data_IF_044907035903
#
_entry.id   IF_044907035903
#
_cell.length_a   1.000
_cell.length_b   1.000
_cell.length_c   1.000
_cell.angle_alpha   90.00
_cell.angle_beta   90.00
_cell.angle_gamma   90.00
#
_symmetry.space_group_name_H-M   'P 1'
#
loop_
_entity.id
_entity.type
_entity.pdbx_description
1 polymer ?
#
# COMPACT_ATOMS: atom_id res chain seq x y z
N UNK A 1 15.28 -0.60 -4.32
CA UNK A 1 14.46 -1.51 -5.28
C UNK A 1 15.83 -1.85 -5.94
N UNK A 2 16.75 -1.28 -6.37
CA UNK A 2 17.98 -1.20 -7.35
C UNK A 2 18.34 -2.95 -6.76
N UNK A 3 18.78 -2.68 -5.61
CA UNK A 3 19.30 -4.17 -4.65
C UNK A 3 18.36 -5.52 -4.92
N UNK A 4 17.24 -5.15 -5.08
CA UNK A 4 16.43 -6.95 -5.29
C UNK A 4 17.04 -6.88 -6.43
N UNK A 5 16.78 -6.01 -7.38
CA UNK A 5 17.05 -6.50 -9.03
C UNK A 5 18.38 -6.85 -9.37
N UNK A 6 19.23 -6.31 -8.62
CA UNK A 6 20.71 -6.60 -8.36
C UNK A 6 20.75 -8.55 -8.43
N UNK A 7 20.18 -8.58 -6.72
CA UNK A 7 20.25 -9.97 -6.07
C UNK A 7 19.31 -10.80 -7.18
N UNK A 8 18.12 -10.86 -7.80
CA UNK A 8 17.80 -11.63 -8.71
C UNK A 8 18.24 -11.88 -9.95
N UNK A 9 19.44 -11.06 -10.53
CA UNK A 9 19.79 -11.21 -11.99
C UNK A 9 21.03 -12.14 -11.39
N UNK A 10 21.65 -11.88 -10.00
CA UNK A 10 22.82 -12.91 -9.99
C UNK A 10 22.20 -13.77 -9.58
N UNK A 11 21.05 -14.17 -8.95
CA UNK A 11 20.80 -15.61 -8.92
C UNK A 11 20.28 -16.15 -10.03
N UNK A 12 19.40 -15.66 -10.75
CA UNK A 12 19.22 -16.28 -12.47
C UNK A 12 20.38 -16.75 -13.22
N UNK A 13 21.20 -15.51 -12.93
CA UNK A 13 22.67 -15.74 -14.09
C UNK A 13 23.01 -17.29 -12.96
N UNK A 14 23.14 -17.52 -11.81
CA UNK A 14 23.92 -18.55 -10.97
C UNK A 14 22.84 -19.86 -11.76
N UNK A 15 21.85 -19.59 -11.67
CA UNK A 15 20.65 -21.26 -12.22
C UNK A 15 21.00 -21.36 -13.47
N UNK A 16 21.55 -19.63 -14.94
CA UNK A 16 21.26 -20.31 -15.92
C UNK A 16 23.01 -21.30 -16.50
N UNK A 17 23.76 -20.86 -15.74
CA UNK A 17 24.84 -21.44 -15.59
C UNK A 17 25.01 -22.86 -15.00
N UNK A 18 24.30 -23.88 -14.32
CA UNK A 18 24.21 -24.99 -14.14
C UNK A 18 23.51 -26.10 -14.74
N UNK A 19 23.98 -26.61 -15.23
CA UNK A 19 23.40 -28.38 -15.82
C UNK A 19 22.13 -28.78 -15.25
N UNK A 20 21.07 -27.77 -15.35
CA UNK A 20 19.69 -28.41 -14.73
C UNK A 20 18.73 -28.38 -15.65
N UNK A 21 17.71 -29.70 -15.19
CA UNK A 21 16.70 -29.73 -16.22
C UNK A 21 15.45 -28.07 -15.67
N UNK A 22 14.85 -28.01 -16.93
CA UNK A 22 14.33 -26.64 -16.94
C UNK A 22 12.76 -26.50 -16.01
N UNK A 23 12.90 -27.03 -14.89
CA UNK A 23 12.08 -27.11 -13.63
C UNK A 23 12.59 -26.57 -12.55
N UNK A 24 12.08 -25.91 -11.85
CA UNK A 24 11.08 -24.40 -12.31
C UNK A 24 11.34 -23.71 -13.09
N UNK A 25 10.13 -23.64 -13.61
CA UNK A 25 10.12 -22.26 -14.93
C UNK A 25 10.82 -20.68 -13.87
N UNK A 26 11.44 -20.24 -13.81
CA UNK A 26 11.66 -18.69 -13.58
C UNK A 26 11.60 -17.43 -14.09
N UNK A 27 10.98 -16.67 -13.85
CA UNK A 27 10.70 -15.38 -15.00
C UNK A 27 10.68 -14.10 -14.07
N UNK A 28 11.66 -13.14 -14.84
CA UNK A 28 11.93 -12.13 -13.86
C UNK A 28 10.87 -11.21 -15.04
N UNK A 29 10.32 -10.00 -14.01
CA UNK A 29 9.97 -9.24 -14.45
C UNK A 29 10.07 -7.66 -13.93
N UNK A 30 10.24 -6.91 -14.65
CA UNK A 30 11.20 -5.20 -14.46
C UNK A 30 9.35 -4.71 -14.76
N UNK A 31 8.95 -3.77 -13.89
CA UNK A 31 7.62 -3.12 -13.57
C UNK A 31 8.22 -1.71 -13.85
N UNK A 32 7.42 -0.78 -14.16
CA UNK A 32 7.80 0.38 -14.46
C UNK A 32 6.75 1.31 -13.22
N UNK A 33 6.60 2.63 -13.27
CA UNK A 33 6.17 3.72 -12.60
C UNK A 33 5.63 2.94 -11.18
N UNK A 34 6.19 2.33 -10.31
CA UNK A 34 5.94 1.98 -9.20
C UNK A 34 5.33 3.18 -8.11
N UNK A 35 6.21 3.96 -8.17
CA UNK A 35 6.09 5.53 -7.08
C UNK A 35 4.94 6.39 -7.14
N UNK A 36 4.56 6.11 -8.40
CA UNK A 36 2.94 6.84 -8.60
C UNK A 36 2.41 6.24 -9.81
N UNK A 37 1.59 5.70 -10.42
CA UNK A 37 0.53 4.41 -10.55
C UNK A 37 0.70 3.68 -11.07
N UNK A 38 1.79 2.50 -10.48
CA UNK A 38 1.80 1.06 -10.72
C UNK A 38 1.33 0.81 -12.27
N UNK A 39 1.31 1.42 -13.40
CA UNK A 39 1.20 0.83 -14.45
C UNK A 39 1.77 -0.04 -15.13
N UNK A 40 2.67 -0.32 -14.91
CA UNK A 40 3.67 -1.79 -15.20
C UNK A 40 3.04 -2.92 -14.19
N UNK A 41 2.68 -3.13 -13.37
CA UNK A 41 2.33 -4.15 -12.53
C UNK A 41 0.50 -3.69 -12.78
N UNK A 42 -0.22 -3.28 -12.82
CA UNK A 42 -1.82 -3.12 -13.43
C UNK A 42 -1.38 -3.82 -14.95
N UNK A 43 -0.79 -3.35 -15.56
CA UNK A 43 -0.67 -3.71 -17.27
C UNK A 43 -0.51 -5.27 -17.03
N UNK A 44 0.79 -5.42 -16.26
CA UNK A 44 0.72 -6.91 -15.76
C UNK A 44 -0.21 -8.20 -15.23
N UNK A 45 -0.82 -7.37 -14.76
CA UNK A 45 -2.22 -8.25 -13.78
C UNK A 45 -3.40 -8.31 -14.92
N UNK A 46 -3.41 -7.80 -16.13
CA UNK A 46 -4.61 -7.86 -16.98
C UNK A 46 -4.10 -9.01 -17.80
N UNK A 47 -2.74 -9.94 -17.57
CA UNK A 47 -1.85 -10.84 -18.75
C UNK A 47 -2.73 -12.17 -17.93
N UNK A 48 -3.09 -12.35 -16.96
CA UNK A 48 -3.77 -13.47 -16.01
C UNK A 48 -2.73 -14.59 -16.13
N UNK A 49 -1.39 -14.15 -16.11
CA UNK A 49 -0.32 -15.09 -15.89
C UNK A 49 -0.32 -16.12 -14.69
N UNK A 50 -0.19 -17.44 -15.05
CA UNK A 50 -0.12 -18.10 -13.87
C UNK A 50 1.05 -18.39 -13.08
N UNK A 51 1.06 -18.21 -12.45
CA UNK A 51 2.42 -18.93 -11.15
C UNK A 51 2.38 -19.58 -9.94
N UNK A 52 3.23 -20.38 -9.12
CA UNK A 52 3.41 -20.93 -7.80
C UNK A 52 3.02 -20.08 -7.01
N UNK A 53 4.09 -18.83 -7.48
CA UNK A 53 4.62 -17.91 -6.22
C UNK A 53 5.00 -16.43 -7.17
N UNK A 54 4.74 -15.62 -7.04
CA UNK A 54 5.77 -14.36 -6.68
C UNK A 54 6.15 -13.82 -5.84
N UNK A 55 7.91 -13.27 -6.16
CA UNK A 55 8.35 -12.38 -5.08
C UNK A 55 8.38 -11.33 -4.93
N UNK A 56 8.14 -10.07 -4.74
CA UNK A 56 8.13 -9.16 -5.48
C UNK A 56 9.87 -8.55 -4.21
N UNK A 57 10.20 -7.23 -5.06
CA UNK A 57 11.78 -6.79 -4.63
C UNK A 57 11.65 -5.45 -3.79
N UNK A 58 11.16 -6.06 -2.73
CA UNK A 58 11.50 -4.47 -1.38
C UNK A 58 12.11 -4.80 -0.78
N UNK A 59 12.94 -3.72 0.34
CA UNK A 59 14.12 -3.14 1.05
C UNK A 59 13.66 -4.21 2.40
N UNK A 60 13.30 -5.56 2.74
CA UNK A 60 12.44 -6.19 3.97
C UNK A 60 13.49 -6.62 4.72
N UNK A 61 14.71 -6.14 4.75
CA UNK A 61 16.15 -6.93 5.31
C UNK A 61 16.10 -8.40 5.49
N UNK A 62 15.70 -8.50 4.07
CA UNK A 62 16.11 -10.05 3.53
C UNK A 62 14.99 -10.90 4.95
N UNK A 63 13.70 -10.58 5.05
CA UNK A 63 12.75 -11.20 5.57
C UNK A 63 11.38 -11.45 4.51
N UNK A 64 10.82 -12.62 5.00
CA UNK A 64 9.83 -12.94 4.34
C UNK A 64 8.33 -12.19 4.76
N UNK A 65 7.68 -10.96 3.74
CA UNK A 65 6.80 -10.62 4.25
C UNK A 65 5.53 -10.65 3.17
N UNK A 66 4.19 -11.43 4.18
CA UNK A 66 3.50 -11.86 3.35
C UNK A 66 2.45 -11.33 3.72
N UNK A 67 2.26 -10.42 3.97
CA UNK A 67 1.13 -9.37 4.07
C UNK A 67 1.64 -7.67 4.54
N UNK A 68 0.86 -6.96 3.12
CA UNK A 68 1.06 -5.25 3.23
C UNK A 68 -0.45 -4.72 3.01
N UNK A 69 -0.52 -3.35 3.65
CA UNK A 69 -1.61 -2.71 4.11
C UNK A 69 -1.69 -2.14 2.47
N UNK A 70 -2.89 -2.04 2.15
CA UNK A 70 -3.47 -0.86 0.53
C UNK A 70 -3.53 0.33 1.17
N UNK A 71 -3.27 1.01 0.08
CA UNK A 71 -3.28 2.72 -0.63
C UNK A 71 -3.99 2.58 -1.14
N UNK A 72 -5.28 4.09 0.31
CA UNK A 72 -6.29 4.35 -0.58
C UNK A 72 -6.56 6.25 -0.23
N UNK A 73 -6.00 7.10 -1.05
CA UNK A 73 -6.26 8.65 -1.43
C UNK A 73 -7.57 8.76 -1.56
N UNK A 74 -8.47 9.86 -0.35
CA UNK A 74 -9.25 9.95 -1.08
C UNK A 74 -9.71 11.43 -0.41
N UNK A 75 -10.49 12.10 -1.22
CA UNK A 75 -10.51 13.70 -1.57
C UNK A 75 -11.94 13.81 -0.96
N UNK A 76 -12.12 14.40 0.37
CA UNK A 76 -13.59 14.71 0.81
C UNK A 76 -13.91 16.16 0.67
N UNK A 77 -14.95 16.34 0.25
CA UNK A 77 -15.38 17.51 -0.44
C UNK A 77 -16.66 18.35 0.39
N UNK A 78 -17.07 19.25 0.98
CA UNK A 78 -17.91 20.20 1.60
C UNK A 78 -18.43 21.30 0.45
N UNK A 79 -19.85 21.58 0.83
CA UNK A 79 -20.15 22.62 -0.04
C UNK A 79 -21.18 23.88 0.97
N UNK A 80 -21.27 24.71 0.96
CA UNK A 80 -21.09 25.88 1.54
C UNK A 80 -22.30 27.08 0.38
N UNK A 81 -22.22 28.15 0.89
CA UNK A 81 -23.03 29.16 -0.33
C UNK A 81 -21.76 30.72 0.40
N UNK A 82 -21.06 31.27 -0.60
CA UNK A 82 -20.49 32.19 -0.29
C UNK A 82 -21.27 33.30 0.01
N UNK A 83 -20.72 34.51 0.75
CA UNK A 83 -21.70 35.25 0.89
C UNK A 83 -20.66 36.73 1.58
N UNK A 84 -20.47 37.95 1.37
CA UNK A 84 -19.59 38.93 2.23
C UNK A 84 -19.10 38.69 3.46
N UNK A 85 -18.11 38.65 3.61
CA UNK A 85 -17.46 38.25 4.91
C UNK A 85 -17.80 39.15 6.65
N UNK A 86 -18.42 40.56 6.04
CA UNK A 86 -19.04 41.55 6.87
C UNK A 86 -20.67 40.66 7.10
N UNK A 87 -21.27 39.84 6.68
CA UNK A 87 -22.54 39.28 6.94
C UNK A 87 -22.92 37.85 6.51
N UNK A 88 -21.56 37.14 7.58
CA UNK A 88 -21.39 35.71 7.08
C UNK A 88 -22.62 34.55 7.68
N UNK A 89 -23.90 35.48 8.15
CA UNK A 89 -24.96 34.53 8.52
C UNK A 89 -26.35 34.42 6.95
N UNK A 90 -25.36 35.40 6.33
CA UNK A 90 -25.96 35.05 4.64
C UNK A 90 -25.79 33.63 3.60
N UNK A 91 -24.63 33.60 4.78
CA UNK A 91 -23.27 32.44 3.66
C UNK A 91 -23.98 31.02 4.50
N UNK A 92 -23.00 30.07 4.07
CA UNK A 92 -22.79 28.66 4.84
C UNK A 92 -21.51 28.61 4.63
N UNK A 93 -20.41 28.16 5.41
CA UNK A 93 -19.20 28.06 5.57
C UNK A 93 -18.46 26.77 5.08
N UNK A 94 -18.00 26.66 4.12
CA UNK A 94 -17.68 25.47 3.72
C UNK A 94 -16.54 24.41 4.56
N UNK A 95 -15.68 25.58 4.81
CA UNK A 95 -14.29 25.05 5.80
C UNK A 95 -14.84 24.94 7.46
N UNK A 96 -15.59 25.83 7.41
CA UNK A 96 -16.51 25.47 9.14
C UNK A 96 -16.59 24.12 9.32
N UNK A 97 -17.68 23.83 7.91
CA UNK A 97 -18.25 22.00 7.91
C UNK A 97 -16.99 21.00 7.77
N UNK A 98 -15.72 21.39 6.93
CA UNK A 98 -14.61 20.61 6.87
C UNK A 98 -14.03 20.24 7.98
N UNK A 99 -13.62 21.55 8.66
CA UNK A 99 -13.14 21.33 10.20
C UNK A 99 -14.10 20.71 10.79
N UNK A 100 -15.35 20.00 10.52
CA UNK A 100 -16.25 19.19 11.72
C UNK A 100 -15.94 17.72 11.32
N UNK A 101 -15.95 17.84 10.13
CA UNK A 101 -15.66 16.73 9.47
C UNK A 101 -14.51 16.21 9.55
N UNK A 102 -13.38 16.64 9.57
CA UNK A 102 -12.01 15.86 10.22
C UNK A 102 -11.91 15.90 11.83
N UNK A 103 -12.27 16.92 12.49
CA UNK A 103 -12.35 16.55 13.80
C UNK A 103 -13.02 15.08 14.11
N UNK A 104 -14.44 14.99 13.44
CA UNK A 104 -15.24 13.45 13.46
C UNK A 104 -14.65 12.58 13.16
N UNK A 105 -14.06 12.27 11.46
CA UNK A 105 -13.24 11.17 11.26
C UNK A 105 -11.82 10.88 12.21
N UNK A 106 -11.15 12.06 12.80
CA UNK A 106 -10.42 12.21 13.38
C UNK A 106 -10.82 11.60 15.05
N UNK A 107 -11.69 11.68 15.41
CA UNK A 107 -12.34 11.36 16.83
C UNK A 107 -13.24 9.76 17.05
N UNK A 108 -13.95 9.80 15.66
CA UNK A 108 -14.88 8.61 15.89
C UNK A 108 -14.02 7.79 14.84
N UNK A 109 -14.06 8.08 13.53
CA UNK A 109 -13.74 7.20 12.45
C UNK A 109 -12.71 6.36 13.06
N UNK A 110 -10.85 7.31 13.41
CA UNK A 110 -9.97 6.95 13.43
C UNK A 110 -10.01 6.10 14.98
N UNK A 111 -10.92 6.09 16.10
CA UNK A 111 -10.76 5.16 16.72
C UNK A 111 -11.84 4.27 16.68
N UNK A 112 -12.59 3.80 15.76
CA UNK A 112 -13.24 2.66 15.36
C UNK A 112 -12.25 1.89 14.58
N UNK A 113 -11.62 2.38 13.57
CA UNK A 113 -10.11 1.91 13.26
C UNK A 113 -9.81 1.11 14.31
N UNK A 114 -8.73 1.84 15.20
CA UNK A 114 -8.11 1.52 16.50
C UNK A 114 -8.68 0.24 16.90
N UNK A 115 -9.94 -0.29 16.85
CA UNK A 115 -10.00 -1.31 17.30
C UNK A 115 -10.14 -2.77 16.35
N UNK A 116 -10.03 -2.32 15.07
CA UNK A 116 -9.52 -3.39 14.07
C UNK A 116 -8.32 -4.39 14.58
N UNK A 117 -8.33 -5.61 14.34
CA UNK A 117 -6.57 -5.86 14.32
C UNK A 117 -6.85 -6.89 13.35
N UNK A 118 -5.60 -6.79 12.67
CA UNK A 118 -4.85 -7.70 11.41
C UNK A 118 -3.62 -8.67 12.19
N UNK A 119 -3.62 -10.10 12.51
CA UNK A 119 -1.95 -10.70 13.17
C UNK A 119 -1.09 -10.42 12.69
N UNK A 120 -0.38 -9.91 11.35
CA UNK A 120 0.47 -9.10 11.02
C UNK A 120 0.63 -7.63 10.80
N UNK A 121 -0.48 -6.86 10.64
CA UNK A 121 -0.40 -5.88 10.18
C UNK A 121 -1.21 -4.58 11.01
N UNK A 122 -2.00 -5.11 12.05
CA UNK A 122 -2.31 -4.07 13.61
C UNK A 122 -3.35 -3.90 13.14
N UNK A 123 -3.90 -2.61 12.73
CA UNK A 123 -5.15 -1.58 12.63
C UNK A 123 -4.96 -0.99 11.55
N UNK A 124 -5.55 -0.55 10.67
CA UNK A 124 -6.14 0.38 9.34
C UNK A 124 -5.98 1.85 10.09
N UNK A 125 -5.60 2.49 9.43
CA UNK A 125 -5.34 4.04 9.66
C UNK A 125 -5.98 4.84 8.69
N UNK A 126 -6.32 6.47 9.15
CA UNK A 126 -6.49 7.19 8.58
C UNK A 126 -5.71 8.81 8.69
N UNK A 127 -5.59 9.59 8.36
CA UNK A 127 -5.19 11.17 8.19
C UNK A 127 -5.21 11.47 7.13
N UNK A 128 -5.55 12.50 7.55
CA UNK A 128 -5.92 14.31 6.79
C UNK A 128 -4.59 15.17 6.51
N UNK A 129 -4.18 14.63 5.37
CA UNK A 129 -2.49 15.59 4.83
C UNK A 129 -3.05 16.94 4.69
N UNK A 130 -4.13 17.14 3.69
CA UNK A 130 -4.09 18.31 3.10
C UNK A 130 -5.65 18.53 3.00
N UNK A 131 -5.77 20.41 3.21
CA UNK A 131 -6.69 20.79 3.52
C UNK A 131 -6.83 22.08 2.35
N UNK A 132 -7.63 22.27 1.52
CA UNK A 132 -7.59 23.63 0.63
C UNK A 132 -9.36 23.99 1.02
N UNK A 133 -9.56 25.64 1.26
CA UNK A 133 -10.64 26.21 1.05
C UNK A 133 -10.84 27.44 1.21
N UNK A 134 -11.56 27.92 0.50
CA UNK A 134 -11.65 30.20 0.50
C UNK A 134 -11.15 30.48 -0.55
N UNK A 135 -11.24 31.66 -0.88
CA UNK A 135 -10.29 32.19 -1.47
C UNK A 135 -9.80 33.98 -1.23
N UNK A 136 -10.32 34.10 -0.11
CA UNK A 136 -9.90 35.35 0.09
C UNK A 136 -10.76 35.72 1.94
N UNK A 137 -10.07 36.19 3.07
CA UNK A 137 -10.59 36.46 4.31
C UNK A 137 -12.15 36.77 4.38
N UNK A 138 -12.45 37.76 3.65
CA UNK A 138 -13.47 38.71 3.39
C UNK A 138 -14.85 38.49 2.52
N UNK A 139 -14.46 36.41 2.20
CA UNK A 139 -15.34 36.01 1.03
C UNK A 139 -15.83 34.62 2.35
N UNK A 140 -16.97 34.04 2.67
CA UNK A 140 -17.38 33.31 3.16
C UNK A 140 -16.99 32.52 2.03
N UNK A 141 -16.15 31.43 2.28
CA UNK A 141 -16.18 29.85 1.37
C UNK A 141 -17.47 29.16 1.44
N UNK A 142 -17.60 28.29 -0.04
CA UNK A 142 -18.89 27.97 -0.60
C UNK A 142 -18.20 26.53 -0.46
N UNK A 143 -16.90 26.53 -1.01
CA UNK A 143 -16.18 25.26 -0.79
C UNK A 143 -14.85 24.69 -0.25
N UNK A 144 -14.94 23.52 0.52
CA UNK A 144 -13.74 23.22 0.74
C UNK A 144 -13.19 21.79 0.89
N UNK A 145 -12.44 21.58 0.64
CA UNK A 145 -11.66 19.87 0.22
C UNK A 145 -10.59 19.54 1.53
N UNK A 146 -10.74 18.42 1.42
CA UNK A 146 -9.25 17.74 2.28
C UNK A 146 -9.04 16.45 1.77
N UNK A 147 -7.95 15.75 1.20
CA UNK A 147 -7.16 14.98 1.11
C UNK A 147 -6.47 13.93 2.10
N UNK A 148 -7.27 12.54 2.13
CA UNK A 148 -7.14 11.68 3.37
C UNK A 148 -6.11 10.40 2.84
N UNK A 149 -5.03 10.32 3.30
CA UNK A 149 -4.54 8.99 3.33
C UNK A 149 -5.04 7.87 4.01
N UNK A 150 -5.87 6.47 3.58
CA UNK A 150 -6.12 5.80 4.46
C UNK A 150 -5.83 4.38 4.17
N UNK A 151 -4.85 3.39 5.48
CA UNK A 151 -4.18 2.27 4.73
C UNK A 151 -4.94 1.47 5.02
N UNK A 152 -5.52 0.43 4.31
CA UNK A 152 -6.85 -0.48 4.47
C UNK A 152 -5.87 -2.21 5.03
N UNK A 153 -6.68 -2.31 5.48
CA UNK A 153 -6.45 -4.37 6.07
C UNK A 153 -7.25 -5.18 4.43
N UNK A 154 -6.61 -6.77 4.28
CA UNK A 154 -7.41 -6.88 3.31
C UNK A 154 -8.68 -7.30 3.47
N UNK A 155 -9.35 -7.26 2.55
CA UNK A 155 -10.83 -7.05 2.43
C UNK A 155 -11.92 -5.99 2.47
N UNK A 156 -11.18 -4.40 3.10
CA UNK A 156 -11.37 -3.52 3.25
C UNK A 156 -11.37 -3.24 1.57
N UNK A 157 -12.79 -2.17 1.02
CA UNK A 157 -12.96 -1.64 -0.18
C UNK A 157 -13.15 -0.20 -0.19
N UNK A 158 -12.36 0.79 -1.01
CA UNK A 158 -13.33 2.09 -1.72
C UNK A 158 -14.87 2.42 -1.07
N UNK A 159 -15.88 1.76 -1.47
CA UNK A 159 -17.10 1.43 -1.45
C UNK A 159 -17.31 1.06 0.12
N UNK A 160 -16.56 -0.07 1.13
CA UNK A 160 -17.16 -0.20 2.40
C UNK A 160 -16.71 0.78 3.31
N UNK A 161 -15.75 1.36 3.10
CA UNK A 161 -14.91 2.92 3.56
C UNK A 161 -15.64 3.78 3.48
N UNK A 162 -16.36 3.63 2.19
CA UNK A 162 -16.73 5.56 2.00
C UNK A 162 -18.27 5.66 2.41
N UNK A 163 -18.86 4.57 2.98
CA UNK A 163 -19.87 4.09 3.20
C UNK A 163 -20.15 4.50 5.18
N UNK A 164 -18.83 4.25 5.72
CA UNK A 164 -18.97 4.07 7.01
C UNK A 164 -17.95 5.53 6.98
N UNK A 165 -17.39 6.51 6.45
CA UNK A 165 -17.21 7.31 6.66
C UNK A 165 -18.64 8.37 6.46
N UNK A 166 -19.46 7.89 5.49
CA UNK A 166 -20.61 8.59 5.59
C UNK A 166 -21.32 8.53 6.67
N UNK A 167 -21.54 7.32 7.13
CA UNK A 167 -22.79 6.97 8.37
C UNK A 167 -21.88 7.82 9.70
N UNK A 168 -20.77 7.63 9.69
CA UNK A 168 -20.24 8.44 10.68
C UNK A 168 -20.38 9.83 10.80
N UNK A 169 -20.36 10.68 9.57
CA UNK A 169 -20.40 12.45 9.29
C UNK A 169 -21.57 12.75 9.45
N UNK A 170 -22.79 11.43 9.17
CA UNK A 170 -24.07 11.32 8.85
C UNK A 170 -25.18 11.68 10.26
N UNK A 171 -24.31 10.66 10.93
CA UNK A 171 -24.62 10.39 12.62
C UNK A 171 -24.33 12.11 13.31
N UNK A 172 -23.61 12.59 12.61
CA UNK A 172 -23.08 14.31 13.22
C UNK A 172 -24.14 15.13 12.92
N UNK A 173 -24.78 15.05 11.77
CA UNK A 173 -25.74 16.04 10.85
C UNK A 173 -24.69 16.83 9.62
N UNK A 174 -23.42 15.96 9.62
CA UNK A 174 -22.35 16.39 8.47
C UNK A 174 -22.59 16.26 6.85
N UNK A 175 -22.53 17.10 6.05
CA UNK A 175 -22.51 15.89 4.57
C UNK A 175 -21.34 16.85 4.30
N UNK A 176 -20.83 15.78 3.21
CA UNK A 176 -19.51 15.95 2.76
C UNK A 176 -19.93 14.78 1.47
N UNK A 177 -18.97 15.30 0.66
CA UNK A 177 -18.68 13.82 -0.74
C UNK A 177 -17.46 13.73 -0.74
N UNK A 178 -17.24 12.14 -0.64
CA UNK A 178 -16.29 11.36 -0.74
C UNK A 178 -15.91 10.95 -2.46
N UNK A 179 -14.49 10.78 -2.53
CA UNK A 179 -14.37 10.54 -3.60
C UNK A 179 -12.23 9.88 -3.52
N UNK A 180 -12.07 8.82 -4.76
CA UNK A 180 -10.96 8.20 -4.51
C UNK A 180 -10.25 9.15 -5.71
N UNK A 181 -8.94 9.68 -5.20
CA UNK A 181 -8.40 10.57 -5.89
C UNK A 181 -7.40 9.94 -6.96
N UNK A 182 -6.73 8.52 -6.87
CA UNK A 182 -6.71 8.09 -7.48
C UNK A 182 -7.53 7.17 -9.08
N UNK A 183 -8.73 6.95 -8.45
CA UNK A 183 -8.93 5.96 -9.58
C UNK A 183 -9.42 5.15 -9.67
N UNK A 184 -8.55 4.58 -9.06
CA UNK A 184 -8.11 2.97 -8.93
C UNK A 184 -8.30 2.13 -7.77
N UNK A 185 -7.95 0.84 -7.63
CA UNK A 185 -7.68 0.55 -6.28
C UNK A 185 -6.26 -0.17 -5.69
N UNK A 186 -5.72 -0.02 -4.98
CA UNK A 186 -4.65 0.22 -4.60
C UNK A 186 -4.84 -1.30 -3.45
N UNK A 187 -5.29 -2.13 -3.62
CA UNK A 187 -5.35 -3.15 -2.42
C UNK A 187 -4.33 -3.15 -1.04
N UNK A 188 -4.68 -3.73 -0.20
CA UNK A 188 -3.98 -4.62 0.65
C UNK A 188 -3.45 -6.43 0.31
N UNK A 189 -2.46 -6.42 0.58
CA UNK A 189 -2.32 -8.10 -0.33
C UNK A 189 -1.77 -8.75 1.50
N UNK A 190 -2.33 -9.69 1.02
CA UNK A 190 -2.04 -11.42 2.12
C UNK A 190 -1.97 -12.47 1.48
N UNK A 191 -1.01 -13.23 1.72
CA UNK A 191 -0.36 -14.48 0.85
C UNK A 191 -0.89 -15.35 2.48
N UNK A 192 -1.39 -16.52 2.16
CA UNK A 192 -1.21 -17.65 3.26
C UNK A 192 0.39 -18.35 3.29
N UNK A 193 0.45 -17.96 4.64
CA UNK A 193 2.27 -18.25 5.45
C UNK A 193 2.28 -19.72 5.28
N UNK A 194 1.25 -20.75 5.03
CA UNK A 194 1.37 -21.86 5.16
C UNK A 194 1.84 -22.94 4.36
N UNK A 195 1.99 -21.95 2.66
CA UNK A 195 2.00 -21.78 1.17
C UNK A 195 3.33 -22.66 1.50
N UNK A 196 3.71 -23.85 1.03
CA UNK A 196 4.74 -24.70 0.90
C UNK A 196 5.95 -23.86 0.06
N UNK A 197 5.47 -23.20 -0.82
CA UNK A 197 7.07 -22.59 -1.39
C UNK A 197 6.85 -21.13 -0.34
N UNK A 198 6.60 -20.84 0.65
CA UNK A 198 6.88 -19.73 1.59
C UNK A 198 7.15 -20.76 2.80
N UNK A 199 6.99 -21.22 2.82
CA UNK A 199 7.20 -21.93 4.19
C UNK A 199 8.95 -22.47 3.46
N UNK A 200 8.85 -22.79 2.69
CA UNK A 200 10.14 -22.97 2.04
C UNK A 200 11.17 -21.90 2.09
N UNK A 201 10.88 -20.54 1.99
CA UNK A 201 11.65 -19.32 1.63
C UNK A 201 11.72 -19.29 3.44
N UNK A 202 10.99 -19.00 4.17
CA UNK A 202 11.18 -18.54 5.36
C UNK A 202 11.71 -19.73 5.78
N UNK A 203 12.08 -20.89 5.90
CA UNK A 203 13.08 -21.99 5.88
C UNK A 203 14.59 -21.50 6.05
N UNK A 204 14.69 -21.16 4.56
CA UNK A 204 15.76 -20.73 3.77
C UNK A 204 16.21 -19.46 4.95
N UNK A 205 15.55 -18.46 5.11
CA UNK A 205 15.88 -17.19 5.87
C UNK A 205 16.03 -17.86 7.31
N UNK A 206 15.80 -18.50 7.81
CA UNK A 206 15.24 -19.20 9.41
C UNK A 206 14.20 -18.53 10.52
N UNK A 207 12.84 -17.88 9.62
CA UNK A 207 12.23 -17.04 10.24
C UNK A 207 10.79 -18.35 10.38
N UNK A 208 10.45 -17.81 11.70
CA UNK A 208 9.79 -18.79 12.29
C UNK A 208 8.23 -18.55 12.52
N UNK A 209 7.88 -16.90 11.83
CA UNK A 209 6.36 -16.14 11.99
C UNK A 209 6.45 -15.12 10.92
N UNK A 210 5.07 -15.40 10.10
CA UNK A 210 4.93 -13.97 9.00
C UNK A 210 5.20 -12.75 9.23
N UNK A 211 5.49 -11.66 8.52
CA UNK A 211 5.50 -10.35 8.86
C UNK A 211 4.57 -9.66 7.94
N UNK A 212 4.13 -9.04 8.81
CA UNK A 212 3.74 -7.64 7.92
C UNK A 212 4.13 -5.90 7.52
N UNK A 213 3.86 -5.77 6.51
CA UNK A 213 4.42 -4.08 6.53
C UNK A 213 3.50 -3.20 6.42
N UNK A 214 3.68 -2.03 6.67
CA UNK A 214 2.55 -0.45 6.44
C UNK A 214 2.77 0.02 5.68
N UNK A 215 3.75 -0.33 3.96
CA UNK A 215 3.68 0.05 3.15
C UNK A 215 2.73 -0.51 1.91
N UNK A 216 2.62 -0.37 0.79
CA UNK A 216 2.36 -0.53 -0.06
C UNK A 216 3.20 -0.80 -1.23
N UNK A 217 2.81 -1.92 -2.21
CA UNK A 217 3.68 -2.16 -3.06
C UNK A 217 2.95 -2.97 -3.94
N UNK A 218 3.96 -3.11 -5.68
CA UNK A 218 3.29 -3.80 -6.41
C UNK A 218 2.99 -5.40 -6.26
N UNK A 219 3.28 -5.91 -5.65
CA UNK A 219 2.64 -7.29 -4.82
C UNK A 219 1.34 -7.70 -4.73
N UNK A 220 0.50 -6.00 -4.25
CA UNK A 220 -0.76 -6.28 -4.27
C UNK A 220 -1.19 -6.35 -5.89
N UNK A 221 -1.18 -5.66 -6.79
CA UNK A 221 -1.69 -5.75 -8.03
C UNK A 221 -1.18 -7.23 -8.56
N UNK A 222 -0.38 -7.74 -8.06
CA UNK A 222 -0.14 -9.33 -8.65
C UNK A 222 -1.01 -10.16 -7.84
N UNK A 223 -1.06 -10.20 -6.89
CA UNK A 223 -2.13 -10.86 -5.95
C UNK A 223 -3.36 -10.97 -6.28
N UNK A 224 -3.92 -9.90 -6.91
CA UNK A 224 -5.83 -10.04 -7.37
C UNK A 224 -5.42 -10.35 -8.25
N UNK A 225 -4.58 -10.97 -9.14
CA UNK A 225 -4.61 -12.40 -10.14
C UNK A 225 -5.01 -13.76 -9.45
N UNK A 226 -5.03 -13.65 -8.49
CA UNK A 226 -5.25 -14.64 -7.78
C UNK A 226 -3.80 -15.88 -7.39
N UNK A 227 -2.19 -14.96 -8.22
CA UNK A 227 -0.70 -15.50 -8.30
C UNK A 227 -0.53 -15.02 -6.74
N UNK A 228 -0.49 -16.46 -5.42
CA UNK A 228 0.11 -15.68 -4.52
C UNK A 228 1.30 -14.87 -4.52
N UNK A 229 1.19 -13.54 -3.91
CA UNK A 229 2.80 -12.79 -3.44
C UNK A 229 3.31 -12.97 -2.53
N UNK A 230 4.65 -12.40 -2.39
CA UNK A 230 5.37 -12.63 -1.44
C UNK A 230 6.35 -11.03 -1.53
N UNK A 231 6.98 -10.44 -0.61
CA UNK A 231 7.70 -9.41 -0.53
C UNK A 231 8.94 -9.70 0.17
N UNK A 232 9.74 -9.43 -0.60
CA UNK A 232 11.34 -9.95 -0.20
C UNK A 232 12.40 -8.98 -0.67
N UNK A 233 13.11 -8.46 -0.29
CA UNK A 233 14.78 -8.64 -0.41
C UNK A 233 15.41 -7.81 0.66
N UNK A 234 17.03 -7.44 0.25
CA UNK A 234 17.78 -6.74 0.42
C UNK A 234 17.84 -5.07 0.84
N UNK A 235 18.41 -5.08 2.17
CA UNK A 235 18.35 -3.33 2.36
C UNK A 235 16.73 -2.70 3.50
N UNK A 236 16.55 -2.15 3.59
CA UNK A 236 15.65 -1.36 4.86
C UNK A 236 14.87 0.01 4.11
N UNK A 237 13.81 -0.48 4.54
CA UNK A 237 12.31 0.30 3.95
C UNK A 237 12.60 2.08 4.84
N UNK A 238 13.54 1.91 5.99
CA UNK A 238 13.95 3.28 6.36
C UNK A 238 15.11 4.24 5.87
N UNK A 239 15.43 3.95 4.55
CA UNK A 239 16.43 4.28 3.56
C UNK A 239 15.73 4.78 2.27
N UNK A 240 14.55 4.64 2.05
CA UNK A 240 13.77 4.36 1.30
C UNK A 240 13.55 6.15 1.39
N UNK A 241 13.03 6.89 -0.18
CA UNK A 241 13.23 8.14 -0.11
C UNK A 241 13.76 9.11 0.20
N UNK A 242 14.59 8.67 1.14
CA UNK A 242 15.84 9.85 1.71
C UNK A 242 17.07 10.10 0.75
N UNK A 243 17.67 11.33 1.06
CA UNK A 243 18.56 12.09 0.05
C UNK A 243 19.77 10.96 0.08
N UNK A 244 20.15 10.84 0.94
CA UNK A 244 21.52 9.72 1.13
C UNK A 244 20.72 7.77 1.24
N UNK A 245 19.97 7.47 0.39
CA UNK A 245 19.76 6.76 0.03
C UNK A 245 20.87 5.24 0.27
N UNK A 246 20.93 4.22 0.58
CA UNK A 246 21.92 3.36 1.00
C UNK A 246 21.53 1.85 0.79
N UNK A 247 22.32 0.84 0.71
CA UNK A 247 21.96 -0.89 0.99
C UNK A 247 23.50 -0.83 1.70
N UNK A 248 23.26 -1.94 2.26
CA UNK A 248 24.54 -2.82 3.04
C UNK A 248 25.13 -3.89 2.07
N UNK A 249 26.35 -3.48 2.00
CA UNK A 249 26.97 -4.80 1.00
C UNK A 249 26.28 -5.89 1.26
N UNK A 250 26.83 -6.32 2.75
CA UNK A 250 26.61 -7.78 3.72
C UNK A 250 25.01 -7.84 3.15
N UNK A 251 23.61 -7.16 3.36
CA UNK A 251 22.36 -7.25 3.42
C UNK A 251 22.46 -7.77 1.77
N UNK A 252 23.10 -7.33 0.75
CA UNK A 252 23.18 -7.56 -0.55
C UNK A 252 23.33 -9.26 -0.77
N UNK A 253 24.67 -9.23 -0.40
CA UNK A 253 25.34 -10.58 -0.50
C UNK A 253 24.56 -11.43 0.18
N UNK A 254 23.65 -11.51 1.35
CA UNK A 254 23.01 -12.18 2.13
C UNK A 254 22.00 -12.37 1.30
N UNK A 255 20.92 -11.77 0.68
CA UNK A 255 20.10 -11.42 -0.31
C UNK A 255 20.27 -12.56 -1.39
N UNK A 256 21.59 -12.47 -2.15
CA UNK A 256 21.78 -13.16 -4.18
C UNK A 256 22.14 -14.67 -3.22
N UNK A 257 22.28 -14.53 -1.81
CA UNK A 257 23.33 -16.27 -0.92
C UNK A 257 21.33 -16.86 -1.04
N UNK A 258 20.84 -15.98 -0.02
CA UNK A 258 19.22 -16.82 0.35
C UNK A 258 18.58 -16.66 -1.33
N UNK A 259 18.41 -16.14 -2.12
CA UNK A 259 17.27 -15.86 -2.83
C UNK A 259 18.21 -16.88 -4.04
N UNK A 260 19.36 -17.57 -4.12
CA UNK A 260 19.75 -18.62 -4.93
C UNK A 260 19.67 -20.13 -4.34
N UNK A 261 20.14 -19.97 -3.04
CA UNK A 261 19.49 -21.13 -2.23
C UNK A 261 18.12 -21.95 -2.17
N UNK A 262 17.19 -20.51 -1.83
CA UNK A 262 15.40 -20.56 -2.70
C UNK A 262 15.72 -21.57 -3.87
N UNK A 263 15.87 -20.92 -4.78
CA UNK A 263 15.74 -21.23 -6.06
C UNK A 263 16.35 -22.99 -6.34
N UNK A 264 17.45 -23.20 -5.59
CA UNK A 264 17.84 -23.97 -6.17
C UNK A 264 16.94 -25.44 -5.49
N UNK A 265 16.65 -25.07 -4.32
CA UNK A 265 15.94 -25.87 -4.00
C UNK A 265 14.54 -26.03 -4.01
N UNK A 266 13.99 -25.48 -4.81
CA UNK A 266 12.26 -25.68 -5.95
C UNK A 266 12.80 -27.06 -6.61
N UNK A 267 11.50 -27.55 -6.82
CA UNK A 267 10.96 -29.39 -7.04
C UNK A 267 11.27 -29.12 -8.82
#
# INVERSE_FOLDING_TARGET
TKGSVAEMFHAMDHLAKRDRPANPVIVFVGFVDEESNQTGSRAFSKLKLKANLALVGEPTRCRVVTAHKGDLWLCLSTRGKAAHGARPELGRNAVHTMAKCIDTIETEYAQNLGKRRHPVLGHPTINTGIVRGGSQPNIVPDVCEADLDRRTLPGESFTTISREIGEVLKKRGLKARLTNVKGYTCPAMETDPTLPMVQQLMRTVRQTKPLGVDYYCDAANIATTGVPAIVWGPGDIAQAHTADEWISIRQLERGMDVLTRFLLSLP
#
